data_IF_760615770268
#
_entry.id   IF_760615770268
#
_cell.length_a   1.000
_cell.length_b   1.000
_cell.length_c   1.000
_cell.angle_alpha   90.00
_cell.angle_beta   90.00
_cell.angle_gamma   90.00
#
_symmetry.space_group_name_H-M   'P 1'
#
loop_
_entity.id
_entity.type
_entity.pdbx_description
1 polymer ?
#
# COMPACT_ATOMS: atom_id res chain seq x y z
N UNK A 1 14.79 0.73 21.48
CA UNK A 1 15.21 -0.55 20.39
C UNK A 1 13.85 -0.33 19.37
N UNK A 2 13.98 -0.23 18.23
CA UNK A 2 12.86 -0.83 16.85
C UNK A 2 12.85 -2.25 16.81
N UNK A 3 11.84 -2.78 16.92
CA UNK A 3 11.51 -4.13 16.87
C UNK A 3 10.93 -4.64 15.34
N UNK A 4 11.69 -5.05 14.38
CA UNK A 4 10.87 -5.78 13.31
C UNK A 4 10.94 -7.18 13.38
N UNK A 5 9.78 -7.62 12.72
CA UNK A 5 9.23 -9.19 13.15
C UNK A 5 8.57 -9.30 11.79
N UNK A 6 9.39 -10.57 10.96
CA UNK A 6 9.03 -11.15 10.15
C UNK A 6 8.04 -12.06 9.79
N UNK A 7 7.09 -11.94 9.07
CA UNK A 7 6.25 -12.98 8.90
C UNK A 7 5.76 -13.43 7.71
N UNK A 8 5.21 -14.33 7.44
CA UNK A 8 4.30 -14.45 6.26
C UNK A 8 2.94 -13.72 6.18
N UNK A 9 2.42 -13.25 5.07
CA UNK A 9 1.06 -12.65 4.75
C UNK A 9 0.22 -13.55 5.67
N UNK A 10 -0.05 -14.85 5.08
CA UNK A 10 -1.09 -15.78 5.20
C UNK A 10 -0.64 -16.42 6.83
N UNK A 11 0.35 -16.47 7.70
CA UNK A 11 0.60 -17.06 8.37
C UNK A 11 0.35 -15.93 9.61
N UNK A 12 0.43 -14.44 9.32
CA UNK A 12 -0.03 -13.59 10.12
C UNK A 12 -1.65 -13.47 10.50
N UNK A 13 -2.47 -13.95 9.50
CA UNK A 13 -4.01 -14.09 9.66
C UNK A 13 -4.37 -15.33 10.99
N UNK A 14 -3.19 -16.25 11.35
CA UNK A 14 -3.46 -16.86 12.69
C UNK A 14 -2.92 -16.43 14.24
N UNK A 15 -2.45 -14.64 13.80
CA UNK A 15 -1.76 -14.04 14.72
C UNK A 15 -2.63 -12.49 15.09
N UNK A 16 -3.90 -12.83 14.35
CA UNK A 16 -4.78 -11.52 13.94
C UNK A 16 -5.69 -11.05 15.69
N UNK A 17 -5.30 -12.30 16.60
CA UNK A 17 -5.62 -11.50 17.93
C UNK A 17 -4.81 -11.09 18.86
N UNK A 18 -3.55 -11.47 18.50
CA UNK A 18 -2.12 -11.12 19.35
C UNK A 18 -1.83 -9.69 18.85
N UNK A 19 -2.22 -9.63 16.80
CA UNK A 19 -1.46 -8.04 16.84
C UNK A 19 -2.56 -6.83 17.67
N UNK A 20 -4.27 -7.61 17.31
CA UNK A 20 -4.98 -6.43 18.03
C UNK A 20 -4.74 -6.25 19.41
N UNK A 21 -4.30 -7.11 20.35
CA UNK A 21 -4.45 -7.18 21.79
C UNK A 21 -3.54 -6.80 22.84
N UNK A 22 -2.38 -7.73 21.70
CA UNK A 22 -1.13 -7.73 22.32
C UNK A 22 -0.14 -6.13 22.00
N UNK A 23 -0.70 -5.82 20.37
CA UNK A 23 0.71 -4.39 20.05
C UNK A 23 -0.69 -3.63 19.75
N UNK A 24 -1.83 -3.49 19.07
CA UNK A 24 -2.38 -2.49 18.35
C UNK A 24 -2.80 -1.78 19.52
N UNK A 25 -4.07 -2.33 20.19
CA UNK A 25 -4.35 -1.57 21.49
C UNK A 25 -3.51 -1.11 22.27
N UNK A 26 -2.57 -1.55 22.39
CA UNK A 26 -1.34 -1.11 23.32
C UNK A 26 -0.36 0.12 23.00
N UNK A 27 -0.30 0.28 21.50
CA UNK A 27 0.11 0.71 20.80
C UNK A 27 1.94 0.76 20.53
N UNK A 28 2.73 -0.55 20.54
CA UNK A 28 3.58 -1.06 20.63
C UNK A 28 4.32 -0.40 19.71
N UNK A 29 5.06 -0.10 19.63
CA UNK A 29 6.06 -0.16 17.82
C UNK A 29 6.60 -0.51 17.03
N UNK A 30 5.78 -1.95 16.98
CA UNK A 30 6.41 -2.99 16.18
C UNK A 30 6.36 -2.49 14.47
N UNK A 31 7.61 -2.70 13.80
CA UNK A 31 7.30 -2.95 12.76
C UNK A 31 7.12 -4.34 12.23
N UNK A 32 6.09 -4.71 11.39
CA UNK A 32 5.62 -6.23 10.69
C UNK A 32 6.10 -6.34 9.26
N UNK A 33 6.86 -6.99 9.17
CA UNK A 33 7.55 -7.10 7.75
C UNK A 33 6.79 -8.17 7.00
N UNK A 34 5.88 -8.05 6.88
CA UNK A 34 4.91 -8.90 5.76
C UNK A 34 5.06 -9.55 4.63
N UNK A 35 5.69 -10.44 4.72
CA UNK A 35 6.49 -10.94 2.95
C UNK A 35 5.75 -11.93 2.32
N UNK A 36 5.56 -12.17 1.31
CA UNK A 36 4.51 -12.91 0.36
C UNK A 36 2.86 -12.74 0.18
N UNK A 37 3.02 -10.78 0.52
CA UNK A 37 2.06 -9.96 0.27
C UNK A 37 1.48 -10.15 -1.17
N UNK A 38 0.34 -10.44 -1.43
CA UNK A 38 -0.45 -10.58 -3.22
C UNK A 38 -0.36 -11.81 -3.13
N UNK A 39 0.08 -11.94 -5.00
CA UNK A 39 0.30 -12.85 -5.55
C UNK A 39 1.74 -13.69 -5.66
N UNK A 40 1.69 -15.09 -4.98
CA UNK A 40 2.71 -15.71 -4.77
C UNK A 40 3.36 -17.09 -5.74
N UNK A 41 2.37 -16.92 -6.57
CA UNK A 41 2.72 -18.11 -7.82
C UNK A 41 3.29 -19.37 -6.99
N UNK A 42 4.15 -19.82 -7.19
CA UNK A 42 4.96 -21.18 -6.92
C UNK A 42 4.68 -21.96 -5.74
N UNK A 43 3.98 -20.64 -4.77
CA UNK A 43 3.90 -21.10 -3.15
C UNK A 43 2.37 -22.16 -2.79
N UNK A 44 1.52 -21.71 -4.35
CA UNK A 44 0.28 -22.11 -4.31
C UNK A 44 -0.73 -22.02 -3.56
N UNK A 45 -1.98 -22.30 -3.57
CA UNK A 45 -3.19 -21.69 -2.97
C UNK A 45 -3.27 -20.87 -1.65
N UNK A 46 -2.49 -21.69 -0.75
CA UNK A 46 -2.48 -21.73 0.93
C UNK A 46 -1.46 -20.37 0.85
N UNK A 47 -0.96 -20.11 -0.11
CA UNK A 47 0.24 -18.91 0.70
C UNK A 47 -0.15 -17.70 -0.15
N UNK A 48 -1.47 -17.60 -0.96
CA UNK A 48 -1.41 -16.41 -1.07
C UNK A 48 -1.83 -15.22 -0.22
N UNK A 49 -1.62 -14.08 -0.49
CA UNK A 49 -1.14 -13.49 0.55
C UNK A 49 -2.22 -12.01 0.38
N UNK A 50 -3.13 -12.21 -0.31
CA UNK A 50 -4.67 -11.12 -1.17
C UNK A 50 -5.40 -10.61 0.51
N UNK A 51 -5.26 -11.46 1.58
CA UNK A 51 -6.35 -10.91 2.62
C UNK A 51 -5.78 -9.38 3.66
N UNK A 52 -4.00 -9.86 3.72
CA UNK A 52 -3.68 -8.70 4.68
C UNK A 52 -4.08 -6.98 4.34
N UNK A 53 -4.32 -6.90 3.66
CA UNK A 53 -4.88 -5.40 3.76
C UNK A 53 -6.26 -5.16 4.24
N UNK A 54 -7.24 -6.39 3.87
CA UNK A 54 -8.61 -6.33 4.50
C UNK A 54 -8.94 -6.40 5.55
N UNK A 55 -7.60 -7.83 6.20
CA UNK A 55 -7.95 -7.26 7.61
C UNK A 55 -7.25 -6.83 8.49
N UNK A 56 -6.18 -6.18 8.32
CA UNK A 56 -5.24 -5.04 8.95
C UNK A 56 -6.18 -3.71 8.39
N UNK A 57 -6.41 -3.34 7.76
CA UNK A 57 -7.12 -2.13 7.60
C UNK A 57 -8.60 -1.95 8.73
N UNK A 58 -8.86 -3.46 9.56
CA UNK A 58 -9.68 -3.28 10.59
C UNK A 58 -9.67 -2.87 12.48
N UNK A 59 -7.68 -3.37 12.12
CA UNK A 59 -7.19 -2.99 13.67
C UNK A 59 -7.09 -1.73 13.54
N UNK A 60 -6.86 -1.42 14.83
CA UNK A 60 -6.90 0.53 15.33
C UNK A 60 -5.52 0.89 15.64
N UNK A 61 -4.96 2.03 15.07
CA UNK A 61 -3.23 2.34 15.55
C UNK A 61 -2.58 1.41 14.79
N UNK A 62 -2.96 0.70 13.95
CA UNK A 62 -1.97 -0.06 13.17
C UNK A 62 -1.43 1.12 11.34
N UNK A 63 -0.27 1.35 10.82
CA UNK A 63 -0.26 2.13 9.78
C UNK A 63 -0.06 0.60 8.68
N UNK A 64 -0.82 1.03 7.67
CA UNK A 64 0.00 -0.10 6.47
C UNK A 64 0.67 1.14 5.56
N UNK A 65 1.94 0.09 5.13
CA UNK A 65 2.35 0.41 4.19
C UNK A 65 2.73 -0.35 3.09
N UNK A 66 2.94 -0.05 1.95
CA UNK A 66 2.85 -0.57 0.66
C UNK A 66 4.04 -0.48 -0.23
N UNK A 67 5.47 -0.36 0.03
CA UNK A 67 6.56 0.08 -1.06
C UNK A 67 6.10 -0.73 -2.52
N UNK A 68 6.62 -0.03 -3.51
CA UNK A 68 6.24 -0.13 -4.82
C UNK A 68 7.36 -1.22 -5.26
N UNK A 69 8.84 -0.72 -4.81
CA UNK A 69 9.91 -1.50 -5.67
C UNK A 69 10.96 -1.56 -4.13
N UNK A 70 12.21 -2.81 -4.32
CA UNK A 70 13.06 -2.55 -3.29
C UNK A 70 13.68 -1.38 -2.58
N UNK A 71 14.03 0.12 -3.63
CA UNK A 71 14.62 0.77 -3.17
C UNK A 71 13.59 1.63 -2.12
N UNK A 72 12.24 1.96 -2.51
CA UNK A 72 11.10 2.37 -1.46
C UNK A 72 11.37 1.55 0.02
N UNK A 73 11.12 -0.09 -0.60
CA UNK A 73 11.45 -0.39 0.81
C UNK A 73 12.28 -0.58 1.80
N UNK A 74 13.20 -0.10 1.31
CA UNK A 74 14.62 -0.06 1.73
C UNK A 74 14.47 1.26 2.41
N UNK A 75 14.16 1.84 1.97
CA UNK A 75 13.68 3.83 2.81
C UNK A 75 12.75 3.82 3.18
N UNK A 76 11.71 2.69 3.60
CA UNK A 76 10.36 2.72 4.43
C UNK A 76 11.44 2.14 5.85
N UNK A 77 12.03 0.84 5.57
CA UNK A 77 12.29 0.49 6.60
C UNK A 77 13.44 1.30 7.31
N UNK A 78 14.19 2.22 6.75
CA UNK A 78 15.53 2.86 7.37
C UNK A 78 14.95 3.67 8.03
N UNK A 79 13.24 4.65 7.52
CA UNK A 79 12.60 5.76 8.03
C UNK A 79 12.22 4.98 9.41
N UNK A 80 11.53 4.01 9.12
CA UNK A 80 11.04 3.29 10.48
C UNK A 80 11.98 3.02 11.16
N UNK A 81 13.19 2.49 11.12
CA UNK A 81 14.06 2.42 12.05
C UNK A 81 14.30 3.90 12.88
N UNK A 82 14.55 4.84 12.30
CA UNK A 82 14.56 6.29 12.99
C UNK A 82 13.68 6.78 13.32
N UNK A 83 12.38 6.83 13.09
CA UNK A 83 11.16 7.04 13.43
C UNK A 83 9.52 6.54 13.86
N UNK A 84 9.77 5.44 14.63
CA UNK A 84 8.80 4.71 14.45
C UNK A 84 8.37 4.76 15.79
N UNK A 85 6.81 5.40 16.49
CA UNK A 85 5.64 5.12 17.59
C UNK A 85 4.49 4.90 17.80
N UNK A 86 4.74 3.99 16.40
CA UNK A 86 3.22 3.18 16.19
C UNK A 86 3.87 1.68 16.19
N UNK A 87 2.09 0.84 15.78
CA UNK A 87 2.61 -0.23 15.31
C UNK A 87 2.50 0.33 13.59
N UNK A 88 3.20 -0.62 12.98
CA UNK A 88 3.38 -0.65 11.24
C UNK A 88 3.34 -2.11 10.87
N UNK A 89 2.45 -2.08 9.65
CA UNK A 89 2.54 -3.17 8.90
C UNK A 89 3.43 -3.07 7.55
N UNK A 90 4.50 -3.45 7.24
CA UNK A 90 5.01 -3.06 5.64
C UNK A 90 5.00 -4.61 4.77
N UNK A 91 4.16 -4.27 3.80
CA UNK A 91 3.86 -5.79 2.70
C UNK A 91 4.57 -5.72 1.90
N UNK A 92 5.51 -6.52 1.28
CA UNK A 92 6.01 -6.86 0.20
C UNK A 92 5.91 -8.27 -0.48
N UNK A 93 5.78 -8.03 -1.84
CA UNK A 93 5.66 -9.67 -2.41
C UNK A 93 6.82 -10.42 -2.36
N UNK A 94 6.64 -11.83 -2.67
CA UNK A 94 7.92 -12.76 -2.67
C UNK A 94 8.42 -12.52 -4.46
N UNK A 95 9.85 -12.35 -3.97
CA UNK A 95 10.58 -12.48 -5.34
C UNK A 95 11.88 -11.67 -5.44
N UNK A 96 12.50 -11.49 -6.51
CA UNK A 96 13.90 -10.58 -6.54
C UNK A 96 13.19 -9.28 -7.58
N UNK A 97 14.20 -8.38 -7.12
CA UNK A 97 13.81 -7.03 -7.90
C UNK A 97 15.37 -6.92 -8.93
N UNK A 98 14.19 -6.30 -9.74
CA UNK A 98 14.77 -5.93 -11.17
C UNK A 98 15.48 -4.64 -11.39
N UNK A 99 15.78 -3.85 -10.04
CA UNK A 99 16.59 -3.20 -9.79
C UNK A 99 17.97 -3.49 -9.39
N UNK A 100 19.28 -3.03 -10.46
CA UNK A 100 20.66 -3.33 -10.14
C UNK A 100 21.08 -2.58 -9.11
N UNK A 101 20.57 -1.16 -9.60
CA UNK A 101 21.66 -0.42 -8.67
C UNK A 101 20.81 0.27 -7.52
N UNK A 102 20.23 -0.67 -6.41
CA UNK A 102 19.77 -0.57 -5.18
C UNK A 102 20.37 -0.25 -4.38
N UNK A 103 21.48 0.25 -4.36
CA UNK A 103 22.52 0.77 -3.11
C UNK A 103 22.51 2.29 -3.17
N UNK A 104 21.17 3.27 -3.51
CA UNK A 104 21.11 4.42 -3.24
C UNK A 104 21.06 5.24 -2.01
N UNK A 105 21.57 5.86 -1.51
CA UNK A 105 21.90 6.86 -0.19
C UNK A 105 20.66 6.46 0.57
N UNK A 106 20.74 6.41 2.16
CA UNK A 106 19.42 6.51 2.71
C UNK A 106 18.85 7.63 2.82
N UNK A 107 17.70 7.71 2.63
CA UNK A 107 16.48 8.63 3.07
C UNK A 107 15.39 8.30 4.07
N UNK A 108 15.31 9.58 4.13
CA UNK A 108 13.51 9.59 5.06
C UNK A 108 12.75 9.81 4.02
N UNK A 109 11.55 9.33 4.11
CA UNK A 109 10.42 9.73 2.81
C UNK A 109 9.40 9.92 4.15
N UNK A 110 8.39 10.73 3.63
CA UNK A 110 7.18 11.09 3.94
C UNK A 110 6.29 10.21 3.46
N UNK A 111 5.66 9.10 4.65
CA UNK A 111 4.61 8.12 3.93
C UNK A 111 3.46 8.84 3.27
N UNK A 112 2.89 9.86 3.62
CA UNK A 112 1.38 10.66 3.66
C UNK A 112 1.23 11.14 1.92
N UNK A 113 2.74 10.98 1.86
CA UNK A 113 2.77 11.87 0.24
C UNK A 113 2.23 11.01 -1.11
N UNK A 114 1.03 11.16 -1.66
CA UNK A 114 1.01 10.44 -2.77
C UNK A 114 2.13 10.81 -4.26
N UNK A 115 2.42 10.21 -4.72
CA UNK A 115 3.42 10.37 -5.69
C UNK A 115 2.33 10.53 -7.35
N UNK A 116 2.56 11.23 -7.87
CA UNK A 116 2.40 11.26 -9.38
C UNK A 116 3.19 11.08 -10.12
N UNK A 117 3.16 9.86 -10.59
CA UNK A 117 4.28 8.92 -11.48
C UNK A 117 4.05 8.89 -13.17
N UNK A 118 2.90 9.23 -13.39
CA UNK A 118 2.17 9.54 -14.98
C UNK A 118 0.96 10.93 -15.00
N UNK A 119 1.29 11.81 -15.39
CA UNK A 119 0.63 12.51 -16.02
C UNK A 119 -0.07 12.49 -16.42
N UNK A 120 -1.66 12.64 -16.73
CA UNK A 120 -3.15 12.41 -17.50
C UNK A 120 -3.65 13.70 -17.14
N UNK A 121 -5.10 13.78 -18.00
CA UNK A 121 -6.23 14.49 -18.12
C UNK A 121 -7.49 13.81 -17.46
N UNK A 122 -7.82 12.72 -18.31
CA UNK A 122 -9.25 12.04 -18.08
C UNK A 122 -9.29 11.48 -16.68
N UNK A 123 -8.43 10.27 -16.09
CA UNK A 123 -9.06 9.41 -15.54
C UNK A 123 -7.71 9.10 -14.75
N UNK A 124 -7.83 9.42 -12.98
CA UNK A 124 -6.70 8.88 -12.37
C UNK A 124 -6.36 7.38 -12.36
N UNK A 125 -5.16 6.37 -12.06
CA UNK A 125 -5.04 5.65 -11.90
C UNK A 125 -4.96 5.44 -10.18
N UNK A 126 -4.81 4.44 -9.21
CA UNK A 126 -4.41 4.44 -7.78
C UNK A 126 -3.95 3.67 -7.76
N UNK A 127 -3.10 2.72 -7.55
CA UNK A 127 -2.39 2.03 -6.94
C UNK A 127 -1.21 2.17 -6.03
N UNK A 128 -1.41 0.62 -5.22
CA UNK A 128 -0.87 0.80 -4.24
C UNK A 128 0.44 -0.76 -4.36
N UNK A 129 1.74 -0.62 -3.44
CA UNK A 129 2.83 -1.39 -3.66
C UNK A 129 3.44 -1.91 -5.37
N UNK A 130 4.00 -3.42 -5.54
CA UNK A 130 4.76 -3.30 -6.48
C UNK A 130 3.87 -4.08 -7.63
N UNK A 131 2.57 -3.92 -8.28
CA UNK A 131 1.72 -3.62 -9.10
C UNK A 131 1.81 -2.48 -9.84
N UNK A 132 2.03 -1.01 -9.45
CA UNK A 132 2.32 -0.19 -9.82
C UNK A 132 3.28 -0.42 -11.08
N UNK A 133 4.01 -1.17 -11.25
CA UNK A 133 5.23 -1.73 -12.33
C UNK A 133 4.20 -2.12 -13.63
N UNK A 134 3.41 -3.25 -13.76
CA UNK A 134 2.58 -3.36 -14.56
C UNK A 134 1.37 -2.51 -14.83
N UNK A 135 0.70 -1.55 -13.69
CA UNK A 135 0.26 -0.27 -14.40
C UNK A 135 0.90 0.31 -15.41
N UNK A 136 2.34 0.94 -14.86
CA UNK A 136 3.33 1.63 -15.50
C UNK A 136 3.01 1.19 -17.23
N UNK A 137 3.91 -0.25 -17.09
CA UNK A 137 4.16 -1.02 -18.81
C UNK A 137 2.89 -0.68 -19.28
N UNK A 138 1.28 -1.33 -18.78
CA UNK A 138 0.31 -1.34 -19.29
C UNK A 138 -0.49 0.12 -20.12
N UNK A 139 0.26 1.17 -19.11
CA UNK A 139 -0.09 2.23 -19.77
C UNK A 139 1.08 3.27 -20.80
N UNK A 140 2.30 2.26 -20.79
CA UNK A 140 3.14 2.90 -21.50
C UNK A 140 2.99 3.41 -22.78
N UNK A 141 2.34 3.08 -23.63
CA UNK A 141 1.94 3.98 -24.99
C UNK A 141 0.71 4.75 -24.76
N UNK A 142 0.36 5.04 -23.68
CA UNK A 142 -1.11 6.09 -23.55
C UNK A 142 -0.50 7.53 -23.41
N UNK A 143 -0.20 8.49 -24.14
CA UNK A 143 -0.03 9.36 -24.49
C UNK A 143 -0.44 10.30 -23.07
N UNK A 144 -1.70 10.74 -22.87
CA UNK A 144 -2.11 11.65 -21.57
C UNK A 144 -3.29 11.27 -21.00
N UNK A 145 -4.29 10.05 -21.27
CA UNK A 145 -5.66 10.34 -20.63
C UNK A 145 -5.49 9.58 -19.53
N UNK A 146 -4.47 8.77 -18.96
CA UNK A 146 -4.34 8.20 -17.25
C UNK A 146 -3.26 9.03 -17.00
N UNK A 147 -3.55 9.51 -15.42
CA UNK A 147 -2.91 9.97 -14.72
C UNK A 147 -2.60 8.46 -14.04
N UNK A 148 -1.22 8.07 -13.06
CA UNK A 148 -0.99 7.42 -12.56
C UNK A 148 -0.38 7.79 -10.88
N UNK A 149 -1.03 7.53 -9.71
CA UNK A 149 -0.48 7.62 -8.39
C UNK A 149 -0.28 6.99 -7.88
N UNK A 150 0.65 6.38 -7.02
CA UNK A 150 1.35 5.86 -6.10
C UNK A 150 0.87 6.28 -4.79
N UNK A 151 0.39 5.45 -3.87
CA UNK A 151 0.21 5.22 -2.09
C UNK A 151 1.06 4.39 -1.31
N UNK A 152 2.04 4.83 -1.43
CA UNK A 152 3.28 3.80 -0.43
C UNK A 152 2.14 3.62 0.98
N UNK A 153 1.34 4.74 1.55
CA UNK A 153 0.72 4.11 2.75
C UNK A 153 -0.65 4.27 2.51
N UNK A 154 -1.32 3.35 2.85
CA UNK A 154 -2.58 2.50 2.91
C UNK A 154 -3.20 3.21 3.71
N UNK A 155 -3.31 3.19 5.14
CA UNK A 155 -3.38 3.60 6.27
C UNK A 155 -2.59 3.76 7.30
N UNK A 156 -3.17 5.22 7.88
CA UNK A 156 -4.15 5.67 7.05
C UNK A 156 -4.10 6.82 6.21
N UNK A 157 -5.13 6.86 5.20
CA UNK A 157 -5.18 7.76 4.23
C UNK A 157 -5.13 9.17 4.18
N UNK A 158 -4.55 9.71 2.99
CA UNK A 158 -4.68 11.32 3.34
C UNK A 158 -6.08 11.58 2.29
N UNK A 159 -7.01 11.66 3.04
CA UNK A 159 -8.07 11.89 2.75
C UNK A 159 -8.31 13.33 1.78
N UNK A 160 -7.67 14.45 2.68
CA UNK A 160 -7.80 16.26 1.79
C UNK A 160 -7.00 15.57 0.52
N UNK A 161 -5.72 14.87 0.40
CA UNK A 161 -4.79 15.41 -1.18
C UNK A 161 -5.91 14.20 -1.58
N UNK A 162 -6.00 13.19 -1.60
CA UNK A 162 -7.02 11.89 -1.93
C UNK A 162 -8.28 12.95 -2.72
N UNK A 163 -9.18 13.79 -1.89
CA UNK A 163 -10.44 14.33 -2.56
C UNK A 163 -9.55 16.14 -3.63
N UNK A 164 -8.80 16.60 -3.09
CA UNK A 164 -8.50 17.59 -3.89
C UNK A 164 -7.56 16.41 -5.49
N UNK A 165 -7.02 15.27 -5.46
CA UNK A 165 -6.74 14.75 -6.94
C UNK A 165 -7.84 14.30 -7.45
N UNK A 166 -8.62 13.80 -6.62
CA UNK A 166 -10.11 13.10 -7.69
C UNK A 166 -11.11 14.53 -8.47
N UNK A 167 -11.10 15.24 -7.63
CA UNK A 167 -11.58 16.43 -8.20
C UNK A 167 -11.50 17.11 -9.75
N UNK A 168 -10.00 16.58 -10.15
CA UNK A 168 -9.68 16.87 -11.73
C UNK A 168 -9.74 15.71 -12.29
N UNK A 169 -10.35 14.74 -12.08
CA UNK A 169 -10.80 13.29 -12.74
C UNK A 169 -12.38 13.11 -12.94
N UNK A 170 -12.71 12.61 -14.09
CA UNK A 170 -14.05 12.32 -14.71
C UNK A 170 -14.11 10.60 -14.12
N UNK A 171 -13.02 9.86 -13.52
CA UNK A 171 -13.09 8.54 -13.17
C UNK A 171 -11.75 8.23 -12.42
N UNK A 172 -11.76 7.45 -11.29
CA UNK A 172 -10.98 6.96 -10.55
C UNK A 172 -11.37 5.05 -10.86
N UNK A 173 -9.54 4.52 -10.99
CA UNK A 173 -9.61 3.55 -11.02
C UNK A 173 -8.82 2.75 -9.83
N UNK A 174 -8.96 1.89 -8.97
CA UNK A 174 -8.12 1.36 -8.05
C UNK A 174 -7.15 0.06 -8.46
N UNK A 175 -5.97 -0.11 -7.96
CA UNK A 175 -5.67 -1.06 -8.88
C UNK A 175 -4.73 -1.93 -7.33
N UNK A 176 -4.84 -2.61 -6.92
CA UNK A 176 -4.34 -3.58 -6.19
C UNK A 176 -4.17 -5.29 -5.86
N UNK A 177 -2.98 -5.41 -5.57
CA UNK A 177 -2.52 -6.93 -5.12
C UNK A 177 -3.52 -7.58 -3.65
N UNK A 178 -4.90 -7.46 -3.88
CA UNK A 178 -5.89 -7.47 -2.86
C UNK A 178 -7.04 -7.98 -3.01
N UNK A 179 -7.68 -8.26 -1.78
CA UNK A 179 -9.46 -8.64 -1.82
C UNK A 179 -10.28 -7.29 -2.24
N UNK A 180 -10.74 -7.10 -3.12
CA UNK A 180 -11.68 -5.86 -3.56
C UNK A 180 -12.50 -5.71 -2.17
N UNK A 181 -13.04 -6.07 -1.64
CA UNK A 181 -13.45 -6.41 0.15
C UNK A 181 -12.92 -5.72 0.98
N UNK A 182 -12.82 -4.88 1.50
CA UNK A 182 -12.25 -4.12 2.38
C UNK A 182 -10.45 -3.71 2.13
N UNK A 183 -10.35 -3.93 0.91
CA UNK A 183 -8.69 -3.39 0.29
C UNK A 183 -8.70 -1.93 0.23
N UNK A 184 -7.78 -1.48 -0.19
CA UNK A 184 -7.29 -0.13 -0.59
C UNK A 184 -8.28 0.61 -1.29
N UNK A 185 -8.97 -0.22 -2.38
CA UNK A 185 -9.92 0.59 -3.53
C UNK A 185 -11.08 0.60 -3.11
N UNK A 186 -11.87 -0.40 -1.59
CA UNK A 186 -12.79 0.19 -0.91
C UNK A 186 -13.08 1.26 -0.12
N UNK A 187 -11.63 1.49 0.42
CA UNK A 187 -11.67 2.92 1.57
C UNK A 187 -11.22 3.64 0.41
N UNK A 188 -10.85 3.99 -0.27
CA UNK A 188 -11.13 5.02 -1.57
C UNK A 188 -12.30 5.71 -1.76
N UNK A 189 -13.14 4.35 -2.07
CA UNK A 189 -14.42 4.60 -2.66
C UNK A 189 -15.63 4.84 -1.29
N UNK A 190 -15.22 4.38 -0.13
CA UNK A 190 -15.79 5.13 1.04
C UNK A 190 -15.42 6.91 0.91
N UNK A 191 -14.04 7.22 1.03
CA UNK A 191 -13.57 8.14 1.07
C UNK A 191 -14.21 9.41 0.35
N UNK A 192 -14.39 8.94 -1.06
CA UNK A 192 -14.93 9.77 -2.31
C UNK A 192 -16.92 9.71 -1.94
N UNK A 193 -17.31 8.60 -1.54
CA UNK A 193 -18.83 8.29 -1.52
C UNK A 193 -18.99 9.51 -0.56
N UNK A 194 -18.68 9.08 1.03
CA UNK A 194 -18.51 9.92 2.33
C UNK A 194 -19.01 12.15 1.78
N UNK A 195 -17.95 12.02 0.33
CA UNK A 195 -17.57 13.41 0.50
C UNK A 195 -18.52 14.59 -0.58
N UNK A 196 -19.50 13.43 -1.14
CA UNK A 196 -20.58 14.06 -2.34
C UNK A 196 -19.86 14.50 -3.88
N UNK A 197 -18.46 13.59 -4.13
CA UNK A 197 -18.06 13.91 -4.78
C UNK A 197 -18.36 13.09 -5.89
N UNK A 198 -19.14 13.24 -7.23
CA UNK A 198 -19.64 12.52 -8.21
C UNK A 198 -18.65 12.14 -9.06
N UNK A 199 -18.08 11.43 -8.73
CA UNK A 199 -16.64 10.28 -9.62
C UNK A 199 -17.22 8.84 -9.05
N UNK A 200 -17.17 8.12 -10.78
CA UNK A 200 -16.97 6.87 -10.54
C UNK A 200 -15.90 5.74 -9.85
N UNK A 201 -15.62 5.15 -8.93
CA UNK A 201 -14.57 4.27 -8.82
C UNK A 201 -14.85 3.00 -9.14
N UNK A 202 -13.70 2.36 -9.97
CA UNK A 202 -13.91 0.93 -10.18
C UNK A 202 -12.56 0.41 -9.36
N UNK A 203 -12.86 -0.65 -9.41
CA UNK A 203 -11.72 -1.80 -8.42
C UNK A 203 -11.73 -2.88 -9.00
#
# INVERSE_FOLDING_TARGET
>A
FTVFCAIYSTFLQRAYDQLVHDIALQNIPVVFCIDRAGLVGEDGATHQGVFDIAYLQTIPNLKILAPKDAIELRQTLYTLQNNNSQPVAVRYPRGYSEIEDWQVPFEIIDFTKIQNLKIGKRIAVFTTGTILDHVLKALFFDDDYFAVYHFVQIKPLNEKEILKIARNYSSIITIEEGSVKGGFGSVINQIISKNTIKIKVIN
#
